data_IF_630606944009
#
_entry.id   IF_630606944009
#
_cell.length_a   1.000
_cell.length_b   1.000
_cell.length_c   1.000
_cell.angle_alpha   90.00
_cell.angle_beta   90.00
_cell.angle_gamma   90.00
#
_symmetry.space_group_name_H-M   'P 1'
#
loop_
_entity.id
_entity.type
_entity.pdbx_description
1 polymer ?
#
# COMPACT_ATOMS: atom_id res chain seq x y z
N UNK A 1 -28.08 21.96 -59.37
CA UNK A 1 -29.27 22.12 -59.98
C UNK A 1 -30.01 20.58 -59.33
N UNK A 2 -31.76 20.36 -60.18
CA UNK A 2 -31.83 19.13 -59.55
C UNK A 2 -32.24 18.18 -60.18
N UNK A 3 -31.83 16.79 -59.39
CA UNK A 3 -33.13 15.82 -60.10
C UNK A 3 -33.32 14.67 -59.14
N UNK A 4 -34.51 13.89 -59.16
CA UNK A 4 -34.75 13.22 -58.05
C UNK A 4 -35.35 11.85 -58.83
N UNK A 5 -35.30 10.70 -59.15
CA UNK A 5 -35.64 9.66 -59.23
C UNK A 5 -35.35 8.22 -58.46
N UNK A 6 -35.98 7.34 -57.22
CA UNK A 6 -37.20 6.80 -57.69
C UNK A 6 -37.17 5.61 -58.95
N UNK A 7 -38.04 4.48 -58.89
CA UNK A 7 -38.43 4.02 -58.22
C UNK A 7 -38.52 2.22 -58.36
N UNK A 8 -39.04 1.13 -57.00
CA UNK A 8 -39.44 -0.18 -56.87
C UNK A 8 -39.29 -1.32 -57.56
N UNK A 9 -39.63 -2.24 -57.37
CA UNK A 9 -40.49 -2.96 -56.88
C UNK A 9 -40.46 -4.62 -56.57
N UNK A 10 -40.80 -4.67 -55.36
CA UNK A 10 -42.42 -6.04 -54.35
C UNK A 10 -41.34 -7.59 -55.17
N UNK A 11 -41.42 -8.68 -54.20
CA UNK A 11 -42.77 -9.33 -53.16
C UNK A 11 -41.73 -10.01 -52.57
N UNK A 12 -42.22 -9.94 -51.13
CA UNK A 12 -43.15 -10.98 -50.65
C UNK A 12 -43.44 -12.48 -50.17
N UNK A 13 -43.39 -12.98 -49.53
CA UNK A 13 -44.05 -13.17 -48.04
C UNK A 13 -43.73 -13.24 -47.03
N UNK A 14 -43.97 -13.67 -45.74
CA UNK A 14 -45.26 -13.59 -45.06
C UNK A 14 -45.22 -13.11 -43.59
N UNK A 15 -46.39 -13.95 -42.54
CA UNK A 15 -46.81 -13.09 -41.46
C UNK A 15 -47.78 -14.13 -40.40
N UNK A 16 -48.43 -13.49 -39.74
CA UNK A 16 -48.43 -14.44 -38.60
C UNK A 16 -48.75 -13.73 -37.28
N UNK A 17 -48.41 -12.79 -36.45
CA UNK A 17 -49.45 -11.89 -35.78
C UNK A 17 -50.31 -12.50 -34.92
N UNK A 18 -50.80 -11.37 -34.02
CA UNK A 18 -51.94 -11.13 -33.08
C UNK A 18 -51.76 -11.79 -31.53
N UNK A 19 -51.58 -11.31 -30.55
CA UNK A 19 -52.85 -9.86 -29.88
C UNK A 19 -53.60 -11.25 -29.18
N UNK A 20 -54.10 -10.43 -27.89
CA UNK A 20 -54.45 -9.60 -27.34
C UNK A 20 -54.84 -9.88 -25.73
N UNK A 21 -55.30 -8.79 -24.85
CA UNK A 21 -55.11 -7.58 -24.50
C UNK A 21 -55.07 -6.86 -22.89
N UNK A 22 -54.52 -5.85 -23.00
CA UNK A 22 -54.92 -5.01 -21.55
C UNK A 22 -55.54 -5.27 -20.53
N UNK A 23 -55.65 -5.26 -19.20
CA UNK A 23 -56.03 -4.19 -18.10
C UNK A 23 -55.84 -3.45 -17.27
N UNK A 24 -56.09 -2.40 -16.29
CA UNK A 24 -55.40 -1.43 -15.72
C UNK A 24 -55.80 -1.77 -13.98
N UNK A 25 -54.42 -1.02 -13.49
CA UNK A 25 -54.48 -1.05 -11.78
C UNK A 25 -53.62 0.24 -11.39
N UNK A 26 -54.09 1.07 -11.15
CA UNK A 26 -53.16 2.28 -10.77
C UNK A 26 -53.37 1.92 -8.92
N UNK A 27 -52.68 2.07 -7.63
CA UNK A 27 -52.49 1.72 -6.50
C UNK A 27 -51.22 1.99 -5.71
N UNK A 28 -51.22 2.88 -4.75
CA UNK A 28 -50.37 2.78 -3.54
C UNK A 28 -49.02 2.30 -3.52
N UNK A 29 -47.81 2.78 -3.16
CA UNK A 29 -46.82 2.77 -2.24
C UNK A 29 -46.15 1.62 -2.28
N UNK A 30 -46.23 0.87 -2.19
CA UNK A 30 -45.57 0.04 -1.21
C UNK A 30 -44.04 0.03 -1.25
N UNK A 31 -43.29 0.24 -0.15
CA UNK A 31 -41.51 0.27 -0.23
C UNK A 31 -41.30 -1.18 -0.23
N UNK A 32 -40.37 -1.83 -1.06
CA UNK A 32 -40.33 -3.40 -0.82
C UNK A 32 -39.20 -3.55 0.44
N UNK A 33 -40.12 -4.11 1.47
CA UNK A 33 -39.51 -4.55 2.49
C UNK A 33 -38.28 -5.15 2.30
N UNK A 34 -37.15 -4.83 2.39
CA UNK A 34 -35.94 -5.36 2.64
C UNK A 34 -36.29 -7.14 3.65
N UNK A 35 -36.00 -8.34 3.44
CA UNK A 35 -36.22 -9.55 4.13
C UNK A 35 -34.86 -10.07 4.89
N UNK A 36 -34.00 -9.28 4.54
CA UNK A 36 -32.75 -9.93 4.67
C UNK A 36 -32.05 -9.16 6.56
N UNK A 37 -33.36 -9.42 7.46
CA UNK A 37 -32.80 -9.05 8.39
C UNK A 37 -32.20 -10.40 9.79
N UNK A 38 -31.67 -11.12 8.38
CA UNK A 38 -30.47 -11.70 9.29
C UNK A 38 -28.53 -10.92 9.48
N UNK A 39 -28.90 -9.96 10.45
CA UNK A 39 -27.45 -9.54 10.96
C UNK A 39 -26.59 -10.49 11.57
N UNK A 40 -26.32 -11.69 10.47
CA UNK A 40 -25.11 -12.26 10.87
C UNK A 40 -24.19 -11.14 11.30
N UNK A 41 -23.68 -11.35 12.82
CA UNK A 41 -22.49 -10.70 13.26
C UNK A 41 -21.48 -10.85 12.63
N UNK A 42 -20.46 -9.52 11.81
CA UNK A 42 -19.53 -9.74 11.05
C UNK A 42 -18.70 -10.76 11.93
N UNK A 43 -17.97 -11.86 11.25
CA UNK A 43 -16.84 -13.03 11.57
C UNK A 43 -16.17 -12.67 12.71
N UNK A 44 -15.83 -12.77 13.47
CA UNK A 44 -14.73 -12.56 14.95
C UNK A 44 -13.58 -11.99 14.22
N UNK A 45 -12.94 -10.93 14.44
CA UNK A 45 -11.88 -10.52 13.79
C UNK A 45 -10.49 -10.79 14.44
N UNK A 46 -11.20 -11.83 15.69
CA UNK A 46 -9.94 -12.03 16.75
C UNK A 46 -8.99 -12.91 16.27
N UNK A 47 -9.29 -13.73 14.99
CA UNK A 47 -8.21 -14.36 14.30
C UNK A 47 -7.28 -14.00 13.51
N UNK A 48 -6.99 -12.20 13.01
CA UNK A 48 -6.42 -12.02 12.23
C UNK A 48 -4.94 -11.74 12.09
N UNK A 49 -4.37 -11.49 13.61
CA UNK A 49 -3.14 -10.99 13.51
C UNK A 49 -2.75 -12.35 14.89
N UNK A 50 -1.39 -12.08 15.44
CA UNK A 50 -1.04 -13.10 16.56
C UNK A 50 -1.57 -12.36 17.64
N UNK A 51 -1.27 -11.22 17.93
CA UNK A 51 -2.04 -9.64 19.39
C UNK A 51 -2.31 -9.12 18.40
N UNK A 52 -3.52 -8.41 19.39
CA UNK A 52 -4.42 -7.27 18.58
C UNK A 52 -5.01 -7.31 20.31
N UNK A 53 -5.22 -5.55 20.23
CA UNK A 53 -5.83 -4.65 20.92
C UNK A 53 -7.76 -4.18 20.35
N UNK A 54 -8.26 -4.33 20.79
CA UNK A 54 -9.95 -3.86 20.42
C UNK A 54 -9.96 -2.10 20.82
N UNK A 55 -10.53 -1.83 20.35
CA UNK A 55 -10.24 0.27 21.18
C UNK A 55 -11.58 0.61 20.03
N UNK A 56 -12.60 1.41 20.15
CA UNK A 56 -14.04 2.05 19.48
C UNK A 56 -14.79 0.78 18.54
N UNK A 57 -14.76 -0.27 18.93
CA UNK A 57 -14.98 -1.24 18.41
C UNK A 57 -13.99 -1.73 17.11
N UNK A 58 -12.99 -1.22 16.43
CA UNK A 58 -11.96 -1.82 15.82
C UNK A 58 -10.70 -2.77 16.37
N UNK A 59 -10.07 -3.66 15.47
CA UNK A 59 -9.54 -4.49 16.25
C UNK A 59 -7.90 -3.59 15.49
N UNK A 60 -7.34 -3.27 16.36
CA UNK A 60 -6.04 -3.07 15.82
C UNK A 60 -4.70 -4.13 16.52
N UNK A 61 -4.15 -4.89 15.39
CA UNK A 61 -3.47 -5.74 14.92
C UNK A 61 -2.09 -5.29 15.37
N UNK A 62 -1.62 -5.35 16.57
CA UNK A 62 -0.09 -4.79 16.94
C UNK A 62 0.47 -5.98 17.40
N UNK A 63 0.45 -7.31 16.73
CA UNK A 63 1.35 -8.26 16.71
C UNK A 63 0.96 -9.12 14.95
N UNK A 64 1.47 -8.71 14.11
CA UNK A 64 1.39 -9.67 12.77
C UNK A 64 1.74 -11.10 13.10
N UNK A 65 1.44 -12.38 12.49
CA UNK A 65 1.79 -13.66 12.35
C UNK A 65 3.48 -13.58 11.93
N UNK A 66 4.43 -14.29 12.35
CA UNK A 66 5.25 -14.25 12.38
C UNK A 66 5.67 -15.23 10.49
N UNK A 67 6.72 -14.69 10.14
CA UNK A 67 7.02 -15.72 8.60
C UNK A 67 6.55 -14.93 7.41
N UNK A 68 6.30 -16.10 6.51
CA UNK A 68 5.12 -15.61 5.74
C UNK A 68 3.90 -15.96 5.68
N UNK A 69 3.17 -15.61 6.68
CA UNK A 69 1.91 -15.85 6.86
C UNK A 69 1.31 -14.55 6.90
N UNK A 70 -0.13 -14.56 6.30
CA UNK A 70 -0.78 -13.30 5.72
C UNK A 70 -1.75 -13.18 7.29
N UNK A 71 -1.98 -11.73 6.96
CA UNK A 71 -3.20 -11.55 8.17
C UNK A 71 -4.30 -12.70 7.51
N UNK A 72 -5.25 -12.81 8.21
CA UNK A 72 -6.32 -13.97 8.00
C UNK A 72 -7.35 -12.98 8.28
N UNK A 73 -7.73 -12.44 7.07
CA UNK A 73 -9.50 -12.15 7.05
C UNK A 73 -9.93 -13.61 7.24
N UNK A 74 -11.48 -13.40 7.81
CA UNK A 74 -12.46 -14.41 7.76
C UNK A 74 -13.06 -14.74 6.44
N UNK A 75 -13.97 -15.50 5.84
CA UNK A 75 -15.13 -14.83 5.02
C UNK A 75 -16.15 -14.00 4.96
N UNK A 76 -16.17 -13.28 3.80
CA UNK A 76 -17.12 -12.27 3.89
C UNK A 76 -18.90 -12.67 4.90
N UNK A 77 -18.84 -11.41 4.89
CA UNK A 77 -20.24 -11.79 5.65
C UNK A 77 -22.05 -12.26 5.31
N UNK A 78 -21.62 -11.39 3.67
CA UNK A 78 -22.83 -11.87 3.25
C UNK A 78 -22.16 -11.98 1.54
N UNK A 79 -23.29 -11.82 0.59
CA UNK A 79 -23.23 -11.87 -1.11
C UNK A 79 -23.10 -10.22 -1.10
N UNK A 80 -23.80 -9.38 -0.49
CA UNK A 80 -23.62 -7.69 -0.23
C UNK A 80 -22.84 -7.24 0.46
N UNK A 81 -21.67 -7.53 1.24
CA UNK A 81 -20.61 -7.31 2.19
C UNK A 81 -19.79 -8.17 2.16
N UNK A 82 -18.35 -7.69 2.29
CA UNK A 82 -16.80 -8.18 1.85
C UNK A 82 -16.04 -7.55 2.66
N UNK A 83 -15.03 -8.12 3.14
CA UNK A 83 -13.90 -7.50 3.69
C UNK A 83 -12.87 -6.96 2.87
N UNK A 84 -11.67 -5.90 2.86
CA UNK A 84 -10.94 -5.44 2.10
C UNK A 84 -10.34 -4.41 2.64
N UNK A 85 -9.75 -3.89 1.58
CA UNK A 85 -8.30 -2.53 1.92
C UNK A 85 -8.83 -1.53 0.42
N UNK A 86 -8.49 -0.26 0.75
CA UNK A 86 -8.66 0.74 -0.50
C UNK A 86 -7.21 0.87 -1.40
N UNK A 87 -7.46 1.22 -2.48
CA UNK A 87 -6.35 0.96 -3.41
C UNK A 87 -6.24 2.24 -4.09
N UNK A 88 -4.87 2.83 -3.97
CA UNK A 88 -3.90 4.10 -5.01
C UNK A 88 -5.37 5.35 -5.43
N UNK A 89 -4.82 6.31 -4.84
CA UNK A 89 -5.27 7.33 -4.69
C UNK A 89 -7.03 7.21 -4.17
N UNK A 90 -7.49 6.44 -3.74
CA UNK A 90 -8.68 5.60 -3.16
C UNK A 90 -9.63 5.62 -4.42
N UNK A 91 -8.80 5.05 -5.67
CA UNK A 91 -9.36 4.94 -6.58
C UNK A 91 -10.47 3.65 -6.99
N UNK A 92 -10.23 2.62 -5.90
CA UNK A 92 -10.70 1.22 -5.97
C UNK A 92 -10.73 0.48 -4.47
N UNK A 93 -11.93 -0.69 -4.49
CA UNK A 93 -11.72 -1.46 -3.38
C UNK A 93 -10.79 -2.69 -3.87
N UNK A 94 -10.23 -3.60 -2.94
CA UNK A 94 -9.80 -4.58 -3.33
C UNK A 94 -10.50 -5.50 -2.21
N UNK A 95 -10.78 -6.94 -2.65
CA UNK A 95 -11.24 -8.09 -2.22
C UNK A 95 -10.71 -9.39 -2.43
N UNK A 96 -11.13 -10.06 -1.35
CA UNK A 96 -11.00 -11.74 -1.93
C UNK A 96 -11.54 -11.84 -3.40
N UNK A 97 -12.60 -11.33 -3.38
CA UNK A 97 -12.85 -11.51 -4.96
C UNK A 97 -12.18 -10.90 -6.05
N UNK A 98 -11.23 -9.55 -5.62
CA UNK A 98 -10.67 -8.65 -6.49
C UNK A 98 -11.09 -7.22 -6.55
N UNK A 99 -10.82 -6.49 -7.13
CA UNK A 99 -10.82 -5.32 -7.28
C UNK A 99 -12.65 -4.44 -7.61
N UNK A 100 -13.02 -4.10 -6.76
CA UNK A 100 -14.39 -3.54 -6.68
C UNK A 100 -14.52 -1.64 -6.99
N UNK A 101 -15.18 -0.70 -7.72
CA UNK A 101 -15.09 0.37 -8.50
C UNK A 101 -15.92 0.83 -6.93
N UNK A 102 -15.51 2.21 -6.62
CA UNK A 102 -16.13 3.00 -5.38
C UNK A 102 -17.67 3.41 -6.14
N UNK A 103 -18.53 3.74 -5.09
CA UNK A 103 -19.51 5.21 -5.51
C UNK A 103 -18.79 6.48 -5.61
N UNK A 104 -19.45 7.32 -6.01
CA UNK A 104 -18.99 9.19 -6.19
C UNK A 104 -19.08 9.43 -4.20
N UNK A 105 -20.18 8.77 -3.21
CA UNK A 105 -19.98 8.88 -2.05
C UNK A 105 -19.08 8.63 -1.47
N UNK A 106 -17.89 7.31 -1.25
CA UNK A 106 -17.50 6.25 -1.00
C UNK A 106 -15.88 7.15 -1.07
N UNK A 107 -16.04 7.18 -2.54
CA UNK A 107 -14.95 8.36 -2.99
C UNK A 107 -14.67 10.00 -2.23
N UNK A 108 -15.64 10.80 -2.25
CA UNK A 108 -15.64 12.23 -1.65
C UNK A 108 -15.73 11.33 -0.09
N UNK A 109 -16.10 10.78 0.58
CA UNK A 109 -15.60 10.11 2.01
C UNK A 109 -14.18 9.98 1.61
N UNK A 110 -13.71 8.99 1.45
CA UNK A 110 -12.17 8.60 1.21
C UNK A 110 -11.25 10.36 1.31
N UNK A 111 -11.71 11.01 0.44
CA UNK A 111 -11.07 12.37 -0.20
C UNK A 111 -11.06 13.70 1.29
N UNK A 112 -12.36 13.33 1.89
CA UNK A 112 -12.30 14.46 3.20
C UNK A 112 -11.74 13.23 4.08
N UNK A 113 -11.30 12.16 4.70
CA UNK A 113 -10.63 11.84 5.60
C UNK A 113 -9.08 11.87 5.54
N UNK A 114 -9.29 11.94 3.57
CA UNK A 114 -7.26 12.58 3.65
C UNK A 114 -7.27 13.72 4.07
N UNK A 115 -8.02 14.74 3.44
CA UNK A 115 -7.46 16.11 3.73
C UNK A 115 -7.69 16.58 5.35
N UNK A 116 -8.59 15.94 6.44
CA UNK A 116 -8.39 15.74 7.23
C UNK A 116 -7.63 14.90 8.23
N UNK A 117 -6.41 14.86 7.58
CA UNK A 117 -5.42 14.06 7.75
C UNK A 117 -5.71 12.66 8.66
N UNK A 118 -6.51 12.27 9.04
CA UNK A 118 -7.34 10.70 8.74
C UNK A 118 -6.52 9.87 7.95
N UNK A 119 -5.76 9.55 7.84
CA UNK A 119 -4.50 8.65 7.06
C UNK A 119 -5.42 7.08 7.17
N UNK A 120 -6.56 6.96 7.55
CA UNK A 120 -7.44 5.78 7.20
C UNK A 120 -7.25 4.52 6.79
N UNK A 121 -6.96 4.52 5.58
CA UNK A 121 -6.56 3.74 4.36
C UNK A 121 -5.93 3.00 4.07
N UNK A 122 -4.39 3.04 4.24
CA UNK A 122 -3.51 2.66 3.95
C UNK A 122 -3.21 1.35 4.95
N UNK A 123 -3.54 0.97 6.16
CA UNK A 123 -3.31 -0.08 7.10
C UNK A 123 -4.46 -0.11 7.74
N UNK A 124 -5.54 -0.14 6.81
CA UNK A 124 -6.61 -0.32 7.62
C UNK A 124 -8.19 -1.32 6.40
N UNK A 125 -8.34 -2.43 7.47
CA UNK A 125 -9.44 -3.35 6.94
C UNK A 125 -11.00 -2.76 6.85
N UNK A 126 -11.74 -2.32 5.93
CA UNK A 126 -13.24 -1.83 5.92
C UNK A 126 -13.35 -3.39 5.48
N UNK A 127 -14.69 -3.09 6.40
CA UNK A 127 -16.33 -4.07 5.85
C UNK A 127 -17.09 -2.64 5.02
N UNK A 128 -17.14 -3.50 3.42
CA UNK A 128 -17.71 -2.77 2.72
C UNK A 128 -19.13 -3.26 2.29
N UNK A 129 -20.01 -2.44 2.19
CA UNK A 129 -21.08 -2.85 1.54
C UNK A 129 -21.58 -2.65 0.10
N UNK A 130 -21.68 -3.57 -0.53
CA UNK A 130 -21.68 -3.65 -2.54
C UNK A 130 -23.37 -3.80 -2.63
N UNK A 131 -23.65 -2.89 -3.89
CA UNK A 131 -24.52 -2.94 -4.12
C UNK A 131 -24.52 -2.53 -5.89
N UNK A 132 -25.23 -3.26 -6.76
CA UNK A 132 -24.81 -3.12 -8.34
C UNK A 132 -23.35 -3.34 -8.78
N UNK A 133 -22.78 -4.16 -8.47
CA UNK A 133 -21.02 -4.05 -8.26
C UNK A 133 -20.25 -2.90 -7.78
N UNK A 134 -20.43 -2.04 -7.22
CA UNK A 134 -19.93 -0.87 -6.77
C UNK A 134 -20.10 -1.02 -5.03
N UNK A 135 -18.87 -0.32 -4.74
CA UNK A 135 -18.74 0.05 -3.21
C UNK A 135 -19.71 1.05 -3.00
N UNK A 136 -20.64 0.83 -2.10
CA UNK A 136 -22.10 2.35 -1.77
C UNK A 136 -21.48 2.52 -0.19
N UNK A 137 -20.70 1.91 0.42
CA UNK A 137 -20.73 1.97 1.94
C UNK A 137 -19.19 1.47 2.65
N UNK A 138 -18.05 2.19 3.24
CA UNK A 138 -17.21 1.40 4.12
C UNK A 138 -17.43 1.46 5.86
N UNK A 139 -16.85 0.65 6.47
CA UNK A 139 -16.58 1.08 7.70
C UNK A 139 -15.47 0.60 8.00
N UNK A 140 -14.14 1.23 8.65
CA UNK A 140 -13.66 0.49 9.63
C UNK A 140 -13.48 -0.48 10.59
N UNK A 141 -12.87 -1.75 10.86
CA UNK A 141 -13.73 -2.73 10.77
C UNK A 141 -12.10 -3.34 11.92
N UNK A 142 -11.01 -3.15 11.36
CA UNK A 142 -9.61 -3.28 11.71
C UNK A 142 -7.96 -2.74 10.68
N UNK A 143 -7.27 -2.36 12.04
CA UNK A 143 -6.02 -1.95 11.00
C UNK A 143 -4.90 -2.24 11.87
N UNK A 144 -3.82 -1.88 11.43
CA UNK A 144 -2.42 -2.39 11.74
C UNK A 144 -1.60 -1.55 12.27
N UNK A 145 -1.13 -1.28 13.48
CA UNK A 145 -0.20 -0.52 13.82
C UNK A 145 1.27 -0.12 13.71
N UNK A 146 1.56 0.73 13.29
CA UNK A 146 3.04 1.23 12.61
C UNK A 146 3.91 0.49 13.07
N UNK A 147 4.15 0.28 14.94
CA UNK A 147 4.92 0.07 15.18
C UNK A 147 4.93 -1.60 15.23
N UNK A 148 4.05 -2.17 14.87
CA UNK A 148 4.06 -3.60 14.61
C UNK A 148 4.73 -3.87 13.28
N UNK A 149 4.39 -2.90 11.95
CA UNK A 149 4.76 -3.57 10.83
C UNK A 149 6.20 -3.19 10.71
N UNK A 150 6.55 -1.94 11.35
CA UNK A 150 7.95 -2.07 11.16
C UNK A 150 9.05 -3.17 11.79
N UNK A 151 8.30 -2.99 13.68
CA UNK A 151 8.68 -4.52 13.99
C UNK A 151 8.96 -5.75 13.26
N UNK A 152 8.03 -6.21 12.87
CA UNK A 152 7.85 -7.57 11.96
C UNK A 152 8.83 -7.58 10.54
N UNK A 153 8.95 -6.64 10.13
CA UNK A 153 9.46 -6.05 8.74
C UNK A 153 11.18 -6.08 9.21
N UNK A 154 11.67 -4.92 10.02
CA UNK A 154 12.91 -4.44 10.09
C UNK A 154 13.21 -4.60 11.05
N UNK A 155 12.82 -4.43 12.20
CA UNK A 155 13.66 -4.64 13.85
C UNK A 155 14.72 -5.34 13.44
N UNK A 156 16.03 -4.76 14.47
CA UNK A 156 16.94 -5.90 14.45
C UNK A 156 17.51 -6.28 13.80
N UNK A 157 16.83 -6.06 11.93
CA UNK A 157 17.61 -6.70 10.85
C UNK A 157 18.73 -5.32 10.33
N UNK A 158 19.32 -6.07 9.11
CA UNK A 158 20.17 -5.16 8.28
C UNK A 158 19.83 -4.87 6.90
N UNK A 159 19.93 -4.16 5.78
CA UNK A 159 19.79 -3.91 4.50
C UNK A 159 21.44 -3.68 3.95
N UNK A 160 21.17 -4.33 2.78
CA UNK A 160 22.79 -4.08 1.74
C UNK A 160 22.62 -4.08 0.45
N UNK A 161 23.40 -3.18 -0.13
CA UNK A 161 23.20 -2.71 -1.65
C UNK A 161 24.61 -1.89 -2.15
N UNK A 162 24.05 -0.48 -2.89
CA UNK A 162 24.35 0.70 -3.33
C UNK A 162 24.06 1.96 -2.83
N UNK A 163 24.82 2.88 -2.60
CA UNK A 163 24.52 4.46 -2.39
C UNK A 163 25.16 5.34 -3.58
N UNK A 164 24.21 5.96 -4.34
CA UNK A 164 24.67 7.02 -5.15
C UNK A 164 25.88 7.63 -4.43
N UNK A 165 27.03 8.13 -5.36
CA UNK A 165 28.49 9.15 -4.79
C UNK A 165 27.90 10.29 -4.87
N UNK A 166 28.61 11.74 -4.44
CA UNK A 166 28.69 12.38 -4.64
C UNK A 166 29.56 13.27 -5.41
N UNK A 167 28.68 13.71 -6.32
CA UNK A 167 29.37 14.62 -7.89
C UNK A 167 30.38 15.56 -6.62
N UNK A 168 31.19 16.47 -7.89
CA UNK A 168 31.74 17.48 -7.67
C UNK A 168 31.21 18.89 -8.09
N UNK A 169 29.89 18.38 -8.87
CA UNK A 169 28.83 19.91 -8.67
C UNK A 169 28.25 19.79 -7.39
N UNK A 170 28.01 18.99 -5.92
CA UNK A 170 27.12 18.57 -5.29
C UNK A 170 26.04 18.01 -4.93
N UNK A 171 25.30 17.26 -5.95
CA UNK A 171 24.55 16.44 -6.09
C UNK A 171 24.93 14.42 -5.90
N UNK A 172 24.13 14.32 -5.96
CA UNK A 172 24.26 13.20 -6.33
C UNK A 172 24.23 11.68 -7.58
N UNK A 173 24.90 11.01 -7.91
CA UNK A 173 24.84 10.38 -8.99
C UNK A 173 23.84 8.98 -8.84
N UNK A 174 23.32 8.38 -10.09
CA UNK A 174 22.57 7.80 -10.14
C UNK A 174 22.80 6.35 -11.06
N UNK A 175 24.27 6.57 -11.37
CA UNK A 175 25.15 5.56 -11.96
C UNK A 175 26.61 5.08 -10.81
N UNK A 176 27.14 6.05 -10.70
CA UNK A 176 28.30 6.04 -9.89
C UNK A 176 27.69 5.46 -8.25
N UNK A 177 28.24 4.26 -8.09
CA UNK A 177 27.64 3.91 -6.23
C UNK A 177 28.60 3.34 -5.53
N UNK A 178 28.68 3.70 -4.50
CA UNK A 178 29.77 2.54 -3.47
C UNK A 178 28.96 1.70 -2.63
N UNK A 179 29.15 0.63 -2.00
CA UNK A 179 28.64 -0.10 -1.49
C UNK A 179 28.17 0.09 -0.12
N UNK A 180 27.08 0.01 0.30
CA UNK A 180 26.27 0.61 1.64
C UNK A 180 25.41 -0.33 2.06
N UNK A 181 25.89 -1.04 3.59
CA UNK A 181 24.88 -1.44 4.61
C UNK A 181 24.19 -0.77 6.06
N UNK A 182 23.11 -0.98 6.51
CA UNK A 182 22.40 0.13 7.46
C UNK A 182 22.25 -1.62 8.03
N UNK A 183 22.32 -0.80 9.25
CA UNK A 183 21.53 -1.95 10.33
C UNK A 183 20.40 -0.98 11.39
N UNK A 184 19.10 -1.67 11.38
CA UNK A 184 18.05 -1.01 12.20
C UNK A 184 18.04 -1.34 13.90
N UNK A 185 17.30 -0.42 14.65
CA UNK A 185 17.21 -0.48 15.83
C UNK A 185 16.31 -1.71 16.18
N UNK A 186 16.03 -2.24 17.20
CA UNK A 186 15.66 -3.27 17.89
C UNK A 186 14.06 -3.25 17.93
N UNK A 187 13.60 -2.00 17.59
CA UNK A 187 12.27 -1.54 17.80
C UNK A 187 11.80 -0.30 17.61
N UNK A 188 10.99 -0.15 16.87
CA UNK A 188 10.51 1.37 16.02
C UNK A 188 9.33 1.97 17.29
N UNK A 189 9.57 3.39 17.39
CA UNK A 189 9.30 4.52 18.49
C UNK A 189 8.18 5.36 17.57
N UNK A 190 6.65 5.86 17.82
CA UNK A 190 5.85 6.48 17.36
C UNK A 190 5.73 6.47 15.69
N UNK A 191 6.35 5.25 15.42
CA UNK A 191 6.01 5.13 13.88
C UNK A 191 6.94 5.20 12.96
N UNK A 192 8.80 5.58 13.84
CA UNK A 192 9.56 5.14 13.10
C UNK A 192 10.56 4.33 13.33
N UNK A 193 11.26 3.84 12.75
CA UNK A 193 12.19 2.67 13.09
C UNK A 193 13.64 3.62 12.87
N UNK A 194 14.48 4.14 13.40
CA UNK A 194 15.94 4.44 13.59
C UNK A 194 16.90 3.42 12.97
N UNK A 195 17.80 3.30 12.40
CA UNK A 195 18.56 3.00 12.01
C UNK A 195 20.34 3.42 11.59
N UNK A 196 21.29 3.01 10.71
CA UNK A 196 22.48 3.39 11.18
C UNK A 196 23.48 3.13 9.96
N UNK A 197 24.14 3.92 9.05
CA UNK A 197 24.64 3.34 7.60
C UNK A 197 26.39 2.96 8.69
N UNK A 198 26.36 1.56 8.56
CA UNK A 198 27.69 0.95 9.62
C UNK A 198 28.86 0.98 9.09
N UNK A 199 29.07 1.12 7.63
CA UNK A 199 30.10 1.28 6.85
C UNK A 199 30.76 2.81 6.45
N UNK A 200 29.95 3.67 7.34
CA UNK A 200 30.25 5.36 7.60
C UNK A 200 31.67 5.49 7.35
N UNK A 201 32.32 4.74 8.26
CA UNK A 201 33.84 5.38 9.16
C UNK A 201 34.78 4.41 9.02
N UNK A 202 33.94 2.88 9.11
CA UNK A 202 35.20 1.77 9.05
C UNK A 202 34.57 0.50 7.90
N UNK A 203 35.73 -0.03 7.75
CA UNK A 203 35.57 -0.84 6.76
C UNK A 203 34.31 -2.01 7.74
N UNK A 204 33.28 -3.01 7.07
CA UNK A 204 32.44 -3.80 7.05
C UNK A 204 32.18 -4.84 6.39
N UNK A 205 32.02 -6.38 7.07
CA UNK A 205 31.64 -7.20 6.31
C UNK A 205 30.23 -7.65 5.99
N UNK A 206 30.05 -7.67 4.49
CA UNK A 206 28.77 -7.79 4.00
C UNK A 206 28.16 -9.21 4.95
N UNK A 207 26.72 -9.11 4.56
CA UNK A 207 26.11 -10.68 4.39
C UNK A 207 26.90 -12.04 3.35
N UNK A 208 27.12 -11.50 2.46
CA UNK A 208 28.25 -12.18 1.29
C UNK A 208 29.37 -12.79 1.38
N UNK A 209 29.56 -11.74 2.95
CA UNK A 209 31.76 -12.18 3.34
C UNK A 209 32.01 -11.03 2.82
N UNK A 210 31.81 -10.46 1.76
CA UNK A 210 32.98 -9.28 1.34
C UNK A 210 33.24 -7.89 2.25
N UNK A 211 34.09 -7.63 2.05
CA UNK A 211 34.25 -6.13 2.93
C UNK A 211 33.64 -5.05 2.31
N UNK A 212 32.85 -4.11 2.20
CA UNK A 212 32.32 -3.02 2.15
C UNK A 212 33.40 -2.18 2.75
N UNK A 213 33.96 -0.68 1.91
CA UNK A 213 35.16 0.18 2.59
C UNK A 213 34.10 1.41 3.29
N UNK A 214 35.14 1.70 4.16
CA UNK A 214 34.39 2.99 4.31
C UNK A 214 34.29 4.61 3.50
N UNK A 215 32.77 4.70 3.90
CA UNK A 215 32.33 5.91 2.97
C UNK A 215 32.92 6.64 2.85
N UNK A 216 33.52 7.56 4.24
CA UNK A 216 33.66 8.65 4.44
C UNK A 216 35.70 8.99 4.08
N UNK A 217 36.05 7.76 3.14
CA UNK A 217 37.58 7.59 3.05
C UNK A 217 37.66 8.15 1.15
N UNK A 218 36.67 8.42 0.81
CA UNK A 218 36.73 7.93 -0.74
C UNK A 218 36.50 9.54 -1.11
N UNK A 219 36.96 10.26 -1.94
CA UNK A 219 36.78 11.77 -2.75
C UNK A 219 35.39 11.67 -2.90
N UNK A 220 34.10 10.84 -3.46
CA UNK A 220 33.28 10.80 -3.86
C UNK A 220 31.95 10.07 -2.55
N UNK A 221 32.48 10.95 -1.04
CA UNK A 221 31.59 10.18 -0.17
C UNK A 221 30.64 11.14 -0.37
N UNK A 222 29.41 10.06 -0.40
CA UNK A 222 27.93 10.45 0.20
C UNK A 222 27.56 11.06 1.54
N UNK A 223 28.36 11.05 2.68
CA UNK A 223 28.08 11.90 4.12
C UNK A 223 28.33 12.90 3.89
N UNK A 224 27.58 13.72 3.55
CA UNK A 224 27.54 15.54 3.27
C UNK A 224 26.38 16.12 3.73
N UNK A 225 26.87 17.27 4.16
CA UNK A 225 25.43 17.99 4.31
C UNK A 225 24.43 17.62 5.65
N UNK A 226 23.78 17.29 4.98
CA UNK A 226 22.47 16.84 5.77
C UNK A 226 22.34 15.41 5.61
N UNK A 227 23.07 14.91 4.80
CA UNK A 227 22.62 13.69 4.64
C UNK A 227 23.96 12.96 5.81
N UNK A 228 23.99 12.36 7.16
CA UNK A 228 24.34 11.66 7.82
C UNK A 228 24.46 10.14 7.87
N UNK A 229 25.59 9.54 8.70
CA UNK A 229 25.27 7.93 9.03
C UNK A 229 24.01 7.55 9.69
N UNK A 230 23.17 8.56 10.27
CA UNK A 230 21.87 8.15 11.13
C UNK A 230 20.91 8.36 10.20
N UNK A 231 19.98 7.43 10.27
CA UNK A 231 18.75 6.88 9.34
C UNK A 231 17.23 6.80 10.23
N UNK A 232 16.73 6.86 9.54
CA UNK A 232 15.02 6.27 10.13
C UNK A 232 14.02 5.99 9.11
N UNK A 233 13.31 5.04 8.88
CA UNK A 233 12.21 4.47 7.74
C UNK A 233 10.94 4.64 8.62
N UNK A 234 10.22 5.23 7.85
CA UNK A 234 8.67 5.11 8.34
C UNK A 234 7.88 4.93 7.47
N UNK A 235 6.74 4.62 7.17
CA UNK A 235 5.51 4.31 6.41
C UNK A 235 4.61 5.82 5.98
N UNK A 236 4.58 6.52 5.19
CA UNK A 236 3.96 7.30 4.71
C UNK A 236 2.76 6.88 3.79
N UNK A 237 2.13 8.13 3.34
CA UNK A 237 0.92 8.26 2.36
C UNK A 237 2.02 8.67 0.99
N UNK A 238 1.14 8.01 0.13
CA UNK A 238 1.59 8.16 -1.43
C UNK A 238 0.79 7.77 -2.43
N UNK A 239 0.26 8.65 -3.20
CA UNK A 239 -0.38 8.40 -4.20
C UNK A 239 0.19 7.64 -5.60
N UNK A 240 1.26 7.79 -5.60
CA UNK A 240 1.94 6.96 -6.05
C UNK A 240 2.04 5.66 -6.14
N UNK A 241 2.17 4.81 -4.93
CA UNK A 241 1.78 3.38 -4.79
C UNK A 241 0.36 2.77 -4.28
N UNK A 242 0.45 1.85 -4.94
CA UNK A 242 -1.01 0.85 -4.77
C UNK A 242 -1.14 0.78 -3.32
N UNK A 243 -2.15 0.85 -2.59
CA UNK A 243 -2.83 1.31 -1.28
C UNK A 243 -2.11 2.57 -0.77
N UNK A 244 -1.76 3.29 -1.37
CA UNK A 244 -1.34 4.41 -1.08
C UNK A 244 -0.28 4.52 0.08
N UNK A 245 0.48 3.41 0.29
CA UNK A 245 1.25 3.03 1.04
C UNK A 245 2.82 2.82 0.48
N UNK A 246 4.02 3.79 0.84
CA UNK A 246 5.40 3.53 0.66
C UNK A 246 5.99 3.98 2.09
N UNK A 247 7.58 3.30 2.13
CA UNK A 247 8.36 3.03 3.24
C UNK A 247 9.39 4.26 2.35
N UNK A 248 9.28 5.61 3.85
CA UNK A 248 10.47 6.79 3.65
C UNK A 248 11.97 6.18 4.04
N UNK A 249 12.81 6.59 3.58
CA UNK A 249 13.97 6.68 4.08
C UNK A 249 14.47 7.83 4.54
N UNK A 250 14.29 8.63 6.23
CA UNK A 250 14.81 9.93 6.61
C UNK A 250 16.25 9.84 6.82
N UNK A 251 17.15 11.03 6.55
CA UNK A 251 18.20 11.52 7.05
C UNK A 251 18.38 12.35 7.84
N UNK A 252 17.57 13.20 7.58
CA UNK A 252 17.19 14.95 8.70
C UNK A 252 15.67 14.63 9.07
N UNK A 253 15.42 15.67 9.97
CA UNK A 253 13.97 15.70 9.95
C UNK A 253 13.30 16.09 8.94
N UNK A 254 13.68 16.47 8.34
CA UNK A 254 13.17 17.60 6.91
C UNK A 254 13.73 16.90 5.41
N UNK A 255 14.13 15.90 5.78
CA UNK A 255 14.81 15.69 4.24
C UNK A 255 15.11 13.60 4.22
N UNK A 256 14.03 13.29 3.47
CA UNK A 256 13.82 12.13 2.97
C UNK A 256 14.15 12.04 1.59
N UNK A 257 14.60 10.67 0.87
CA UNK A 257 13.74 10.18 0.13
C UNK A 257 12.76 8.90 0.33
N UNK A 258 11.76 9.26 -0.49
CA UNK A 258 10.47 8.40 -1.19
C UNK A 258 10.94 6.91 -1.56
N UNK A 259 10.91 6.10 -1.00
CA UNK A 259 10.96 4.45 -1.08
C UNK A 259 10.18 3.69 -2.08
N UNK A 260 10.91 3.27 -3.51
CA UNK A 260 9.57 3.23 -4.20
C UNK A 260 8.96 1.03 -4.62
N UNK A 261 9.81 0.58 -3.60
CA UNK A 261 9.64 -0.54 -3.38
C UNK A 261 10.13 -1.36 -2.30
N UNK A 262 9.77 -1.38 -0.91
CA UNK A 262 9.68 -2.29 0.18
C UNK A 262 7.95 -2.18 0.93
N UNK A 263 7.18 -2.80 0.20
CA UNK A 263 6.06 -3.04 1.06
C UNK A 263 6.11 -4.48 1.98
N UNK A 264 5.52 -4.12 3.00
CA UNK A 264 4.67 -4.99 3.41
C UNK A 264 3.36 -3.95 3.74
N UNK A 265 2.43 -3.59 2.67
CA UNK A 265 1.44 -3.14 2.40
C UNK A 265 0.10 -4.12 2.65
N UNK A 266 -0.65 -3.47 3.29
CA UNK A 266 -2.15 -4.29 3.64
C UNK A 266 -2.54 -5.32 2.74
N UNK A 267 -2.15 -5.29 0.85
CA UNK A 267 -2.34 -6.43 0.25
C UNK A 267 -1.52 -6.97 0.25
N UNK A 268 -0.35 -6.90 0.40
CA UNK A 268 0.95 -7.98 1.06
C UNK A 268 0.80 -8.59 2.17
N UNK A 269 0.38 -8.54 2.93
CA UNK A 269 -0.31 -8.88 4.80
C UNK A 269 -2.26 -9.39 4.02
N UNK A 270 -2.94 -9.30 2.83
CA UNK A 270 -3.55 -9.97 2.51
C UNK A 270 -3.01 -11.45 1.94
N UNK A 271 -2.16 -11.66 1.62
CA UNK A 271 -1.66 -12.89 0.96
C UNK A 271 -1.29 -12.58 -0.39
N UNK A 272 -1.02 -11.61 -1.07
CA UNK A 272 -0.98 -11.57 -2.52
C UNK A 272 0.33 -11.39 -3.08
N UNK A 273 1.48 -10.50 -2.33
CA UNK A 273 2.41 -10.41 -2.76
C UNK A 273 3.88 -10.94 -2.73
N UNK A 274 4.42 -11.35 -3.73
CA UNK A 274 6.11 -11.89 -3.57
C UNK A 274 6.56 -10.80 -3.16
N UNK A 275 7.13 -9.41 -4.01
CA UNK A 275 7.29 -8.37 -3.92
C UNK A 275 8.02 -7.50 -2.43
N UNK A 276 7.39 -7.87 -1.59
CA UNK A 276 8.17 -7.76 -0.30
C UNK A 276 9.52 -8.27 0.36
N UNK A 277 9.98 -8.85 -0.64
CA UNK A 277 11.75 -8.93 -0.38
C UNK A 277 12.67 -7.86 -1.04
N UNK A 278 12.48 -7.28 -1.89
CA UNK A 278 13.23 -6.65 -2.69
C UNK A 278 13.22 -5.19 -2.86
N UNK A 279 14.28 -4.32 -2.40
CA UNK A 279 13.73 -2.84 -2.74
C UNK A 279 15.04 -2.34 -3.95
N UNK A 280 14.21 -1.42 -4.59
CA UNK A 280 15.28 -0.73 -5.52
C UNK A 280 14.22 0.82 -4.80
N UNK A 281 15.20 1.47 -4.71
CA UNK A 281 15.07 2.89 -4.33
C UNK A 281 15.20 4.03 -5.74
N UNK A 282 14.51 4.58 -6.60
CA UNK A 282 14.96 5.58 -7.22
C UNK A 282 14.66 6.77 -6.58
N UNK A 283 15.35 7.59 -6.92
CA UNK A 283 15.40 9.23 -5.89
C UNK A 283 13.94 9.97 -6.30
N UNK A 284 13.61 9.84 -5.02
CA UNK A 284 11.77 10.65 -5.07
C UNK A 284 12.17 11.75 -4.13
N UNK A 285 12.35 12.96 -5.20
CA UNK A 285 12.63 14.28 -4.39
C UNK A 285 13.50 14.81 -5.08
N UNK A 286 14.28 16.41 -5.06
CA UNK A 286 15.07 16.64 -5.66
C UNK A 286 16.97 16.01 -5.48
N UNK A 287 17.33 16.41 -6.85
CA UNK A 287 18.75 15.61 -7.04
C UNK A 287 19.90 16.42 -5.76
N UNK A 288 19.52 16.91 -5.01
CA UNK A 288 20.20 17.65 -4.14
C UNK A 288 19.96 16.77 -2.92
N UNK A 289 18.80 16.22 -2.51
CA UNK A 289 18.00 16.38 -1.07
C UNK A 289 18.72 14.79 -0.19
N UNK A 290 19.00 13.95 -1.20
CA UNK A 290 20.01 13.09 -0.92
C UNK A 290 20.49 12.08 -1.82
N UNK A 291 21.50 10.99 -1.32
CA UNK A 291 22.14 9.99 -2.58
C UNK A 291 20.76 8.86 -3.15
N UNK A 292 20.69 8.47 -4.28
CA UNK A 292 19.70 7.23 -4.68
C UNK A 292 20.20 5.61 -3.91
N UNK A 293 19.63 4.99 -3.85
CA UNK A 293 20.14 3.90 -2.58
C UNK A 293 18.97 2.09 -3.28
N UNK A 294 20.18 1.38 -3.55
CA UNK A 294 19.36 0.01 -3.90
C UNK A 294 20.14 -0.52 -2.57
N UNK A 295 18.69 -1.40 -2.11
CA UNK A 295 19.00 -2.45 -0.71
C UNK A 295 18.60 -3.53 -0.92
N UNK A 296 18.66 -4.51 -0.24
CA UNK A 296 17.88 -5.90 0.39
C UNK A 296 18.74 -6.12 1.24
N UNK A 297 17.11 -6.59 2.24
CA UNK A 297 16.93 -6.86 3.89
C UNK A 297 17.96 -8.49 3.38
N UNK A 298 18.81 -8.19 4.32
CA UNK A 298 20.16 -9.23 4.42
C UNK A 298 19.92 -10.28 6.23
N UNK A 299 20.37 -11.14 5.86
CA UNK A 299 20.58 -12.07 7.45
C UNK A 299 22.22 -12.74 7.50
N UNK A 300 22.96 -11.74 8.80
CA UNK A 300 24.32 -11.79 9.22
C UNK A 300 25.05 -10.59 8.79
N UNK A 301 26.36 -10.57 8.25
CA UNK A 301 27.59 -9.54 7.86
C UNK A 301 27.32 -8.41 9.17
N UNK A 302 27.78 -7.55 9.27
CA UNK A 302 28.19 -6.35 10.19
C UNK A 302 29.74 -6.74 10.99
N UNK A 303 30.05 -7.41 11.30
CA UNK A 303 31.42 -7.78 11.66
C UNK A 303 32.73 -7.34 11.50
N UNK A 304 33.70 -6.61 11.63
CA UNK A 304 34.98 -5.74 10.90
C UNK A 304 35.43 -6.67 9.82
N UNK A 305 35.68 -5.74 9.00
CA UNK A 305 36.98 -6.28 7.90
C UNK A 305 38.15 -5.01 8.66
#
# INVERSE_FOLDING_TARGET
MNTTSSFRVIRQAAAGALAALVLAGCGTSMAATDPDRNSASPNALSGICAASTQRNGIVHCTEPFAGKKPIRLPSDPSRTQRYGAVKGGGSKFHTRGGDLPLSAAVARQLEADIENRRRAYANTIYLAVISQGAVTKIKPVADIEENAVLRAAFAGRAMEGAIGVRTRQGDYSLRETLPVRIEFAKSPVHGKLTGRITNATRAVRSAKGSCFAPLNRTRANPLAGVFTAKIAIERAFSMHAPFDDELLLEWSSDVSNMGSAYYPSIATLLGGDPLGRTWETMLHGTPSAGPPVDLRLVNGGGGTC
#
